data_IF_580456042014
#
_entry.id   IF_580456042014
#
_cell.length_a   1.000
_cell.length_b   1.000
_cell.length_c   1.000
_cell.angle_alpha   90.00
_cell.angle_beta   90.00
_cell.angle_gamma   90.00
#
_symmetry.space_group_name_H-M   'P 1'
#
loop_
_entity.id
_entity.type
_entity.pdbx_description
1 polymer ?
#
# COMPACT_ATOMS: atom_id res chain seq x y z
N UNK A 1 7.10 1.53 15.85
CA UNK A 1 7.33 2.36 14.53
C UNK A 1 7.70 1.81 13.24
N UNK A 2 6.89 2.11 12.29
CA UNK A 2 6.80 1.70 10.94
C UNK A 2 7.56 2.48 9.99
N UNK A 3 8.55 2.08 9.27
CA UNK A 3 9.36 2.62 8.24
C UNK A 3 8.97 1.98 6.95
N UNK A 4 8.69 2.88 5.85
CA UNK A 4 8.09 2.27 4.56
C UNK A 4 9.00 3.03 3.70
N UNK A 5 10.36 2.53 3.34
CA UNK A 5 10.86 3.49 2.37
C UNK A 5 10.48 3.11 0.41
N UNK A 6 11.36 3.32 -0.01
CA UNK A 6 11.18 3.23 -1.75
C UNK A 6 11.58 1.63 -2.52
N UNK A 7 11.66 1.16 -1.58
CA UNK A 7 11.98 -0.24 -2.19
C UNK A 7 10.93 -0.72 -1.46
N UNK A 8 9.75 -0.57 -1.01
CA UNK A 8 8.33 -1.27 -0.60
C UNK A 8 7.50 -1.01 -1.95
N UNK A 9 7.95 -0.04 -2.45
CA UNK A 9 7.61 0.54 -3.73
C UNK A 9 7.39 -0.53 -5.16
N UNK A 10 9.10 -1.04 -5.06
CA UNK A 10 9.44 -1.73 -5.90
C UNK A 10 8.39 -3.21 -6.09
N UNK A 11 7.50 -3.89 -5.45
CA UNK A 11 6.94 -5.29 -6.08
C UNK A 11 5.84 -4.21 -6.43
N UNK A 12 5.21 -3.32 -6.43
CA UNK A 12 4.33 -2.53 -6.66
C UNK A 12 4.66 -1.98 -7.72
N UNK A 13 5.51 -2.14 -8.84
CA UNK A 13 5.85 -1.95 -10.06
C UNK A 13 6.28 -0.30 -9.89
N UNK A 14 6.97 0.22 -8.87
CA UNK A 14 7.99 1.83 -9.02
C UNK A 14 8.90 1.42 -8.25
N UNK A 15 9.48 1.09 -9.30
CA UNK A 15 11.16 1.31 -8.83
C UNK A 15 11.85 2.53 -9.77
N UNK A 16 12.53 3.40 -8.91
CA UNK A 16 13.25 4.26 -9.09
C UNK A 16 14.55 4.62 -9.99
N UNK A 17 15.55 3.16 -9.42
CA UNK A 17 16.97 3.05 -9.62
C UNK A 17 16.32 1.80 -11.38
N UNK A 18 15.04 1.65 -11.91
CA UNK A 18 15.18 0.96 -13.18
C UNK A 18 15.44 1.86 -14.34
N UNK A 19 16.48 1.84 -14.66
CA UNK A 19 16.79 2.09 -15.80
C UNK A 19 16.19 2.28 -17.06
N UNK A 20 15.94 0.68 -17.59
CA UNK A 20 15.30 0.37 -18.49
C UNK A 20 13.81 0.97 -18.29
N UNK A 21 13.03 0.68 -17.47
CA UNK A 21 11.50 1.41 -17.15
C UNK A 21 11.65 2.72 -17.55
N UNK A 22 12.90 3.30 -16.86
CA UNK A 22 13.23 4.92 -16.81
C UNK A 22 13.61 5.69 -18.11
N UNK A 23 14.29 5.14 -19.32
CA UNK A 23 14.55 4.85 -20.19
C UNK A 23 13.21 4.87 -21.55
N UNK A 24 12.16 3.68 -21.63
CA UNK A 24 10.96 3.33 -22.06
C UNK A 24 10.32 5.00 -22.18
N UNK A 25 10.10 5.37 -20.72
CA UNK A 25 9.08 6.42 -20.27
C UNK A 25 8.97 7.85 -20.93
N UNK A 26 10.89 8.37 -20.29
CA UNK A 26 11.63 9.39 -20.63
C UNK A 26 12.86 9.17 -21.12
N UNK A 27 12.88 9.38 -22.89
CA UNK A 27 13.56 8.67 -23.85
C UNK A 27 14.23 9.64 -24.16
N UNK A 28 13.63 11.08 -24.04
CA UNK A 28 14.48 12.30 -24.07
C UNK A 28 15.23 13.19 -22.98
N UNK A 29 14.70 12.61 -21.66
CA UNK A 29 15.56 12.64 -20.71
C UNK A 29 16.97 12.33 -20.47
N UNK A 30 16.95 10.62 -21.12
CA UNK A 30 18.28 9.92 -21.13
C UNK A 30 19.07 10.53 -22.18
N UNK A 31 18.61 11.56 -23.21
CA UNK A 31 18.93 11.73 -23.85
C UNK A 31 20.04 13.13 -23.55
N UNK A 32 19.50 13.48 -22.66
CA UNK A 32 19.92 14.91 -21.81
C UNK A 32 20.83 14.55 -20.42
N UNK A 33 21.32 12.78 -20.64
CA UNK A 33 22.10 12.52 -19.36
C UNK A 33 21.32 11.72 -18.05
N UNK A 34 20.04 11.98 -18.11
CA UNK A 34 19.09 11.41 -16.59
C UNK A 34 19.22 10.13 -17.05
N UNK A 35 19.97 9.00 -15.87
CA UNK A 35 19.94 7.45 -15.84
C UNK A 35 18.47 6.62 -15.49
N UNK A 36 18.28 7.51 -14.53
CA UNK A 36 16.73 7.26 -13.96
C UNK A 36 16.26 8.23 -13.24
N UNK A 37 14.99 7.86 -11.73
CA UNK A 37 13.79 8.68 -11.30
C UNK A 37 14.89 9.54 -10.56
N UNK A 38 15.83 8.98 -10.24
CA UNK A 38 16.57 9.34 -8.46
C UNK A 38 17.49 10.57 -9.12
N UNK A 39 17.68 10.52 -10.24
CA UNK A 39 19.26 11.58 -11.55
C UNK A 39 18.36 12.69 -11.56
N UNK A 40 16.73 12.34 -11.46
CA UNK A 40 16.27 13.88 -11.80
C UNK A 40 15.65 14.82 -10.72
N UNK A 41 15.57 14.35 -9.69
CA UNK A 41 15.33 14.75 -8.35
C UNK A 41 16.12 16.38 -8.11
N UNK A 42 17.15 16.64 -8.60
CA UNK A 42 17.80 18.25 -8.55
C UNK A 42 17.13 19.18 -9.78
N UNK A 43 16.33 18.58 -10.41
CA UNK A 43 15.45 19.72 -11.40
C UNK A 43 14.56 20.31 -10.53
N UNK A 44 14.89 21.55 -10.93
CA UNK A 44 13.67 22.69 -9.69
C UNK A 44 12.83 23.47 -10.77
N UNK A 45 11.66 23.52 -9.90
CA UNK A 45 10.46 23.89 -10.29
C UNK A 45 10.55 25.57 -11.33
N UNK A 46 11.36 26.23 -10.23
CA UNK A 46 11.45 27.41 -10.26
C UNK A 46 13.02 28.05 -11.61
N UNK A 47 14.11 27.34 -11.58
CA UNK A 47 14.74 27.04 -12.44
C UNK A 47 14.55 26.91 -13.67
N UNK A 48 13.79 25.32 -13.87
CA UNK A 48 13.38 24.76 -15.09
C UNK A 48 12.34 24.04 -15.39
N UNK A 49 11.45 25.37 -14.96
CA UNK A 49 9.70 24.98 -15.00
C UNK A 49 9.48 23.53 -16.16
N UNK A 50 9.86 23.70 -17.53
CA UNK A 50 9.18 22.48 -18.86
C UNK A 50 10.12 21.51 -18.44
N UNK A 51 11.05 21.64 -17.95
CA UNK A 51 11.30 20.05 -17.61
C UNK A 51 11.02 19.22 -16.60
N UNK A 52 10.76 20.63 -15.62
CA UNK A 52 10.28 19.77 -14.20
C UNK A 52 8.96 19.84 -14.76
N UNK A 53 7.60 19.96 -14.85
CA UNK A 53 6.70 19.79 -15.57
C UNK A 53 6.61 18.28 -16.60
N UNK A 54 7.49 18.16 -17.36
CA UNK A 54 7.87 17.37 -18.53
C UNK A 54 8.15 15.87 -17.67
N UNK A 55 8.91 15.68 -16.66
CA UNK A 55 9.25 15.16 -15.47
C UNK A 55 8.21 14.54 -14.80
N UNK A 56 7.92 15.70 -14.01
CA UNK A 56 6.93 15.61 -13.01
C UNK A 56 5.18 15.37 -13.65
N UNK A 57 4.88 15.32 -14.09
CA UNK A 57 3.70 15.38 -14.42
C UNK A 57 3.06 14.24 -15.29
N UNK A 58 3.85 12.61 -16.24
CA UNK A 58 3.94 11.87 -16.49
C UNK A 58 4.56 10.51 -15.24
N UNK A 59 4.95 11.46 -14.46
CA UNK A 59 5.20 10.24 -13.51
C UNK A 59 4.45 10.64 -12.34
N UNK A 60 3.66 11.40 -11.95
CA UNK A 60 2.58 11.72 -10.56
C UNK A 60 1.35 10.86 -11.38
N UNK A 61 1.28 11.35 -13.36
CA UNK A 61 0.04 10.52 -13.89
C UNK A 61 0.35 8.88 -13.42
N UNK A 62 1.62 8.40 -13.62
CA UNK A 62 1.28 6.60 -13.30
C UNK A 62 0.64 6.40 -12.00
N UNK A 63 1.66 7.39 -11.05
CA UNK A 63 2.06 6.90 -9.44
C UNK A 63 0.55 6.97 -8.71
N UNK A 64 -0.09 8.00 -9.27
CA UNK A 64 -1.12 8.48 -8.57
C UNK A 64 -2.63 8.16 -9.13
N UNK A 65 -2.38 7.64 -10.47
CA UNK A 65 -3.76 7.27 -11.12
C UNK A 65 -4.11 6.43 -11.86
N UNK A 66 -2.77 5.53 -12.88
CA UNK A 66 -2.58 4.59 -13.14
C UNK A 66 -1.87 3.48 -12.75
N UNK A 67 -1.44 3.56 -11.43
CA UNK A 67 -0.75 1.95 -10.70
C UNK A 67 -2.10 1.85 -10.17
N UNK A 68 -2.39 0.37 -9.88
CA UNK A 68 -4.00 -0.44 -9.14
C UNK A 68 -2.98 -0.29 -7.90
N UNK A 69 -4.09 -0.33 -6.68
CA UNK A 69 -3.65 -0.88 -5.58
C UNK A 69 -3.11 -2.41 -5.15
N UNK A 70 -1.95 -2.04 -4.70
CA UNK A 70 -1.01 -3.36 -4.61
C UNK A 70 -0.99 -4.10 -3.29
N UNK A 71 -1.29 -5.47 -3.40
CA UNK A 71 -1.20 -6.10 -2.13
C UNK A 71 -0.04 -5.59 -1.12
N UNK A 72 1.24 -5.80 -1.60
CA UNK A 72 1.93 -4.84 -0.27
C UNK A 72 1.54 -4.17 0.77
N UNK A 73 0.80 -2.94 0.35
CA UNK A 73 0.41 -1.79 0.91
C UNK A 73 -1.24 -2.27 1.19
N UNK A 74 -1.92 -3.21 0.78
CA UNK A 74 -3.25 -3.91 1.16
C UNK A 74 -2.98 -4.74 2.67
N UNK A 75 -1.88 -5.26 2.80
CA UNK A 75 -1.05 -6.60 3.48
C UNK A 75 -0.85 -5.99 4.61
N UNK A 76 -0.04 -5.01 4.53
CA UNK A 76 0.71 -3.82 5.27
C UNK A 76 -0.73 -3.21 6.35
N UNK A 77 -1.45 -2.75 5.35
CA UNK A 77 -2.62 -1.76 5.96
C UNK A 77 -3.31 -3.01 6.77
N UNK A 78 -3.89 -4.03 6.54
CA UNK A 78 -4.24 -5.36 7.39
C UNK A 78 -3.51 -5.57 8.84
N UNK A 79 -2.12 -5.45 8.52
CA UNK A 79 -1.13 -5.48 10.31
C UNK A 79 -1.52 -4.61 10.81
N UNK A 80 -1.51 -3.45 10.21
CA UNK A 80 -1.60 -2.33 11.47
C UNK A 80 -3.13 -2.52 11.86
N UNK A 81 -3.85 -2.56 10.97
CA UNK A 81 -5.57 -2.32 11.54
C UNK A 81 -5.49 -3.54 13.02
N UNK A 82 -5.00 -4.89 12.05
CA UNK A 82 -5.01 -6.12 13.53
C UNK A 82 -4.16 -5.64 14.46
N UNK A 83 -2.97 -5.47 14.49
CA UNK A 83 -1.77 -4.41 15.65
C UNK A 83 -2.68 -3.57 16.72
N UNK A 84 -3.50 -2.38 15.88
CA UNK A 84 -4.49 -1.35 16.43
C UNK A 84 -5.56 -1.67 16.84
N UNK A 85 -6.20 -2.77 16.73
CA UNK A 85 -7.14 -3.73 17.02
C UNK A 85 -7.71 -4.51 18.09
N UNK A 86 -6.46 -5.17 18.49
CA UNK A 86 -6.14 -6.13 19.45
C UNK A 86 -5.81 -5.45 20.72
N UNK A 87 -6.64 -4.64 21.29
CA UNK A 87 -6.40 -3.73 22.61
C UNK A 87 -7.78 -3.87 23.09
N UNK A 88 -8.46 -4.76 22.87
CA UNK A 88 -9.67 -4.84 23.27
C UNK A 88 -10.45 -5.89 23.25
N UNK A 89 -10.47 -7.37 24.15
CA UNK A 89 -11.37 -8.14 24.66
C UNK A 89 -10.94 -9.38 25.83
N UNK A 90 -10.53 -8.92 26.91
CA UNK A 90 -10.36 -10.14 28.08
C UNK A 90 -11.66 -9.94 28.86
N UNK A 91 -12.48 -9.79 27.90
CA UNK A 91 -14.03 -9.53 28.48
C UNK A 91 -14.21 -11.33 30.00
N UNK A 92 -13.66 -11.06 30.75
CA UNK A 92 -14.15 -11.57 32.10
C UNK A 92 -15.38 -12.20 31.29
N UNK A 93 -15.79 -13.40 31.31
CA UNK A 93 -17.07 -13.90 31.24
C UNK A 93 -17.12 -14.88 32.29
N UNK A 94 -17.61 -13.91 33.46
CA UNK A 94 -17.43 -14.04 34.64
C UNK A 94 -19.04 -15.45 35.01
N UNK A 95 -18.82 -16.61 35.05
CA UNK A 95 -19.42 -17.84 35.42
C UNK A 95 -20.92 -17.59 36.79
N UNK A 96 -22.08 -17.48 35.42
CA UNK A 96 -23.04 -17.47 36.30
C UNK A 96 -23.63 -18.79 35.72
N UNK A 97 -23.23 -20.21 37.10
CA UNK A 97 -24.04 -21.41 37.31
C UNK A 97 -25.61 -20.96 37.73
N UNK A 98 -26.45 -21.90 36.88
CA UNK A 98 -27.65 -22.26 37.83
C UNK A 98 -28.65 -22.36 36.75
N UNK A 99 -29.55 -23.84 36.67
CA UNK A 99 -30.17 -23.90 36.14
C UNK A 99 -30.44 -25.86 35.50
N UNK A 100 -30.30 -26.14 36.60
CA UNK A 100 -31.07 -27.57 36.25
C UNK A 100 -32.59 -28.15 36.09
N UNK A 101 -32.81 -28.64 35.66
CA UNK A 101 -34.37 -28.81 35.04
C UNK A 101 -35.27 -29.30 34.22
N UNK A 102 -34.59 -30.90 33.90
CA UNK A 102 -35.89 -31.89 32.95
C UNK A 102 -36.41 -31.95 31.97
N UNK A 103 -36.11 -32.62 31.07
CA UNK A 103 -37.45 -33.60 30.83
C UNK A 103 -39.01 -32.98 30.41
N UNK A 104 -39.27 -33.72 28.97
CA UNK A 104 -39.13 -34.65 28.16
C UNK A 104 -40.56 -35.10 27.09
N UNK A 105 -40.21 -36.12 26.75
CA UNK A 105 -41.38 -36.24 25.47
C UNK A 105 -40.91 -35.78 24.11
N UNK A 106 -39.99 -36.34 22.93
CA UNK A 106 -40.64 -37.41 22.09
C UNK A 106 -42.07 -37.13 21.37
N UNK A 107 -41.98 -37.83 19.92
CA UNK A 107 -43.05 -38.08 19.09
C UNK A 107 -43.78 -37.03 18.29
N UNK A 108 -44.06 -36.66 16.86
CA UNK A 108 -43.46 -37.40 15.82
C UNK A 108 -44.02 -36.42 14.33
N UNK A 109 -43.37 -36.96 13.28
CA UNK A 109 -43.79 -37.59 12.38
C UNK A 109 -45.31 -37.18 11.51
N UNK A 110 -45.16 -36.14 10.04
CA UNK A 110 -46.20 -36.02 9.69
C UNK A 110 -46.09 -35.00 8.53
#
# INVERSE_FOLDING_TARGET
>A
LIAAGAGMSIPAGINYGDRAQFAERFPAMVKMGYTDVWSTFPVSVTETPRLFWGLRAPHMLLCRFKLPPHRVYTDLRRLVAAALGGGGRDGDDGDDGGGDGGDGSRDGDG
#
